data_IF_834084331137
#
_entry.id   IF_834084331137
#
_cell.length_a   1.000
_cell.length_b   1.000
_cell.length_c   1.000
_cell.angle_alpha   90.00
_cell.angle_beta   90.00
_cell.angle_gamma   90.00
#
_symmetry.space_group_name_H-M   'P 1'
#
loop_
_entity.id
_entity.type
_entity.pdbx_description
1 polymer ?
#
# COMPACT_ATOMS: atom_id res chain seq x y z
N UNK A 1 -16.55 -4.29 12.80
CA UNK A 1 -14.89 -4.98 12.51
C UNK A 1 -14.65 -5.86 13.02
N UNK A 2 -13.54 -5.99 12.68
CA UNK A 2 -12.86 -7.72 12.82
C UNK A 2 -11.09 -7.03 12.77
N UNK A 3 -10.71 -7.49 14.23
CA UNK A 3 -9.23 -7.16 13.95
C UNK A 3 -8.20 -8.15 14.25
N UNK A 4 -7.52 -8.50 14.14
CA UNK A 4 -6.42 -9.70 14.04
C UNK A 4 -4.71 -9.20 14.30
N UNK A 5 -4.05 -9.73 15.26
CA UNK A 5 -2.43 -9.45 15.38
C UNK A 5 -1.51 -10.69 14.92
N UNK A 6 -0.52 -10.38 14.45
CA UNK A 6 0.45 -10.77 14.63
C UNK A 6 1.81 -10.74 14.89
N UNK A 7 2.00 -11.59 15.90
CA UNK A 7 3.37 -11.10 16.80
C UNK A 7 4.24 -11.45 16.57
N UNK A 8 5.37 -10.97 16.01
CA UNK A 8 6.69 -11.82 15.76
C UNK A 8 7.56 -11.55 17.37
N UNK A 9 7.78 -12.82 17.87
CA UNK A 9 8.48 -13.04 18.78
C UNK A 9 9.88 -13.51 19.07
N UNK A 10 11.07 -13.15 19.46
CA UNK A 10 12.46 -13.66 19.45
C UNK A 10 12.80 -14.24 21.19
N UNK A 11 12.99 -15.33 20.73
CA UNK A 11 13.90 -15.92 22.47
C UNK A 11 15.44 -15.47 22.19
N UNK A 12 16.06 -14.55 22.49
CA UNK A 12 17.79 -14.10 22.42
C UNK A 12 17.93 -14.16 21.08
N UNK A 13 18.81 -15.45 21.03
CA UNK A 13 18.81 -15.83 19.72
C UNK A 13 17.82 -16.53 18.69
N UNK A 14 17.07 -16.84 18.93
CA UNK A 14 16.14 -17.66 17.85
C UNK A 14 14.07 -17.05 17.66
N UNK A 15 14.65 -16.78 16.19
CA UNK A 15 13.17 -16.77 15.42
C UNK A 15 12.13 -17.70 16.13
N UNK A 16 11.34 -17.15 17.14
CA UNK A 16 9.95 -18.09 17.30
C UNK A 16 8.68 -17.37 16.26
N UNK A 17 8.13 -19.04 16.05
CA UNK A 17 7.13 -18.66 15.10
C UNK A 17 6.21 -17.39 15.52
N UNK A 18 5.63 -16.93 15.01
CA UNK A 18 4.70 -15.91 14.92
C UNK A 18 3.07 -16.22 15.44
N UNK A 19 2.89 -15.46 16.69
CA UNK A 19 1.61 -15.55 17.46
C UNK A 19 0.72 -15.05 16.87
N UNK A 20 -0.90 -15.70 16.28
CA UNK A 20 -1.64 -14.77 15.71
C UNK A 20 -2.71 -14.53 16.53
N UNK A 21 -3.00 -13.37 16.97
CA UNK A 21 -4.23 -13.45 18.03
C UNK A 21 -5.39 -12.42 18.07
N UNK A 22 -6.74 -13.38 17.84
CA UNK A 22 -7.68 -11.95 17.62
C UNK A 22 -7.91 -11.16 19.25
N UNK A 23 -8.26 -9.80 18.01
CA UNK A 23 -8.07 -8.72 19.34
C UNK A 23 -10.19 -8.04 19.70
N UNK A 24 -10.20 -8.05 17.90
CA UNK A 24 -11.58 -7.76 18.26
C UNK A 24 -12.43 -8.51 16.89
N UNK A 25 -13.79 -8.62 17.20
CA UNK A 25 -14.68 -9.59 16.70
C UNK A 25 -13.81 -10.62 16.62
N UNK A 26 -14.85 -11.79 15.25
CA UNK A 26 -14.24 -12.96 15.23
C UNK A 26 -13.62 -13.22 13.74
N UNK A 27 -11.88 -12.23 13.37
CA UNK A 27 -11.51 -12.66 12.24
C UNK A 27 -10.85 -14.34 12.26
N UNK A 28 -11.28 -14.92 10.89
CA UNK A 28 -10.79 -15.87 10.74
C UNK A 28 -8.79 -15.87 10.76
N UNK A 29 -8.55 -17.23 11.79
CA UNK A 29 -7.01 -16.74 11.59
C UNK A 29 -6.18 -17.26 10.98
N UNK A 30 -6.54 -17.65 9.82
CA UNK A 30 -5.76 -17.78 8.50
C UNK A 30 -5.63 -16.75 8.01
N UNK A 31 -6.33 -15.63 7.79
CA UNK A 31 -6.54 -14.44 7.42
C UNK A 31 -5.57 -13.25 8.16
N UNK A 32 -5.31 -13.74 9.54
CA UNK A 32 -4.35 -12.60 9.86
C UNK A 32 -2.93 -12.77 9.40
N UNK A 33 -2.55 -12.21 9.05
CA UNK A 33 -1.25 -11.90 8.16
C UNK A 33 -0.86 -10.84 7.81
N UNK A 34 0.60 -10.14 7.44
CA UNK A 34 0.69 -8.87 7.40
C UNK A 34 1.53 -8.89 5.90
N UNK A 35 1.49 -9.60 5.10
CA UNK A 35 2.84 -10.28 4.20
C UNK A 35 2.10 -9.31 3.54
N UNK A 36 0.61 -9.25 2.63
CA UNK A 36 0.02 -8.39 1.82
C UNK A 36 0.89 -6.52 2.06
N UNK A 37 0.90 -6.34 2.82
CA UNK A 37 1.18 -4.91 3.66
C UNK A 37 2.63 -5.05 3.78
N UNK A 38 3.16 -5.51 4.16
CA UNK A 38 5.14 -6.07 4.04
C UNK A 38 5.19 -5.91 2.70
N UNK A 39 4.67 -6.52 1.49
CA UNK A 39 4.94 -6.77 -0.22
C UNK A 39 5.08 -5.38 -0.36
N UNK A 40 3.63 -4.63 -0.13
CA UNK A 40 3.41 -3.80 -0.50
C UNK A 40 4.28 -2.01 0.21
N UNK A 41 4.59 -2.49 1.05
CA UNK A 41 5.54 -1.29 1.83
C UNK A 41 6.90 -1.56 0.89
N UNK A 42 7.37 -2.67 0.56
CA UNK A 42 8.36 -3.12 -0.29
C UNK A 42 8.39 -2.32 -2.05
N UNK A 43 6.85 -3.00 -2.52
CA UNK A 43 7.08 -1.84 -3.87
C UNK A 43 6.83 -0.50 -3.63
N UNK A 44 5.84 0.04 -2.57
CA UNK A 44 6.36 1.94 -2.22
C UNK A 44 7.80 2.74 -2.50
N UNK A 45 8.44 1.19 -1.62
CA UNK A 45 9.87 2.23 -1.26
C UNK A 45 10.37 2.05 -2.49
N UNK A 46 10.79 1.01 -3.13
CA UNK A 46 10.95 0.70 -4.83
C UNK A 46 10.48 2.10 -5.46
N UNK A 47 9.24 2.33 -5.41
CA UNK A 47 8.68 3.01 -6.67
C UNK A 47 9.33 4.68 -6.05
N UNK A 48 8.91 5.10 -4.55
CA UNK A 48 9.14 6.10 -4.36
C UNK A 48 10.77 6.47 -3.03
N UNK A 49 11.62 6.50 -4.23
CA UNK A 49 13.18 6.78 -3.77
C UNK A 49 13.66 7.30 -2.29
N UNK A 50 12.41 8.41 -2.15
CA UNK A 50 12.53 9.27 -1.33
C UNK A 50 12.46 8.70 0.07
N UNK A 51 11.84 7.24 0.37
CA UNK A 51 11.41 6.32 1.19
C UNK A 51 12.76 5.32 1.60
N UNK A 52 13.43 4.73 0.67
CA UNK A 52 14.14 4.09 0.41
C UNK A 52 15.49 4.07 1.51
N UNK A 53 16.26 4.60 2.09
CA UNK A 53 17.55 5.26 2.84
C UNK A 53 17.33 6.76 2.81
N UNK A 54 17.82 6.76 4.54
CA UNK A 54 18.21 8.31 4.93
C UNK A 54 19.24 9.04 4.30
N UNK A 55 20.40 8.68 3.85
CA UNK A 55 21.61 8.63 3.03
C UNK A 55 21.34 9.27 1.70
N UNK A 56 20.67 8.49 0.76
CA UNK A 56 20.12 8.94 -0.73
C UNK A 56 18.61 9.44 -0.32
N UNK A 57 17.39 9.58 0.24
CA UNK A 57 16.38 10.29 0.29
C UNK A 57 16.91 11.77 0.44
N UNK A 58 17.50 12.92 -0.42
CA UNK A 58 17.52 14.18 -0.21
C UNK A 58 15.65 14.92 -0.18
N UNK A 59 15.24 14.04 0.15
CA UNK A 59 13.47 15.02 0.54
C UNK A 59 13.47 16.06 1.28
N UNK A 60 13.93 17.00 0.64
CA UNK A 60 13.70 18.50 1.39
C UNK A 60 13.10 19.13 1.71
N UNK A 61 11.47 18.39 1.39
CA UNK A 61 10.41 19.12 2.26
C UNK A 61 8.77 18.15 2.06
N UNK A 62 8.39 18.59 3.09
CA UNK A 62 6.66 17.31 3.74
C UNK A 62 6.29 17.24 2.38
N UNK A 63 5.59 18.73 1.95
CA UNK A 63 4.82 18.80 0.98
C UNK A 63 5.72 18.14 -0.40
N UNK A 64 6.75 18.06 -0.84
CA UNK A 64 7.24 17.35 -1.67
C UNK A 64 7.00 15.78 -1.87
N UNK A 65 7.01 15.20 -0.77
CA UNK A 65 6.85 14.18 -0.40
C UNK A 65 5.34 13.01 -0.62
N UNK A 66 4.41 14.33 0.55
CA UNK A 66 2.90 14.31 0.08
C UNK A 66 2.35 14.15 -1.45
N UNK A 67 2.81 14.75 -2.05
CA UNK A 67 2.56 15.02 -3.46
C UNK A 67 3.42 13.89 -4.26
N UNK A 68 4.09 13.06 -3.93
CA UNK A 68 4.52 12.33 -4.69
C UNK A 68 4.22 10.80 -4.09
N UNK A 69 4.13 10.71 -2.96
CA UNK A 69 2.94 10.08 -2.47
C UNK A 69 1.67 9.75 -3.33
N UNK A 70 1.11 10.84 -3.42
CA UNK A 70 -0.53 10.97 -3.94
C UNK A 70 -0.53 10.15 -5.36
N UNK A 71 0.46 10.92 -6.08
CA UNK A 71 0.61 10.44 -7.27
C UNK A 71 1.20 8.97 -7.29
N UNK A 72 1.49 8.46 -6.46
CA UNK A 72 2.69 6.98 -6.61
C UNK A 72 0.43 6.14 -6.30
N UNK A 73 0.05 6.52 -5.38
CA UNK A 73 -1.21 5.55 -4.82
C UNK A 73 -2.15 5.95 -5.99
N UNK A 74 -2.37 7.12 -6.47
CA UNK A 74 -3.69 6.87 -7.92
C UNK A 74 -2.39 6.42 -8.58
N UNK A 75 -1.42 6.19 -9.38
CA UNK A 75 -0.66 5.23 -10.34
C UNK A 75 -1.09 4.00 -9.58
N UNK A 76 -0.59 3.41 -8.80
CA UNK A 76 -1.06 2.23 -8.25
C UNK A 76 -2.33 1.34 -8.34
N UNK A 77 -3.04 2.32 -7.82
CA UNK A 77 -4.75 2.21 -7.72
C UNK A 77 -5.36 2.08 -8.99
N UNK A 78 -5.16 3.17 -9.58
CA UNK A 78 -6.23 3.30 -11.12
C UNK A 78 -5.12 3.03 -12.37
N UNK A 79 -4.17 3.00 -12.33
CA UNK A 79 -3.27 2.85 -13.33
C UNK A 79 -2.89 1.46 -13.66
N UNK A 80 -2.07 0.95 -12.47
CA UNK A 80 -1.42 -0.01 -12.43
C UNK A 80 -2.29 -1.42 -12.34
N UNK A 81 -2.14 -1.93 -13.49
CA UNK A 81 -3.08 -3.69 -13.76
C UNK A 81 -2.36 -4.24 -12.63
N UNK A 82 -3.01 -5.12 -12.31
CA UNK A 82 -2.68 -6.35 -10.98
C UNK A 82 -3.18 -7.60 -12.14
N UNK A 83 -3.27 -8.84 -11.64
CA UNK A 83 -3.98 -10.12 -12.11
C UNK A 83 -4.81 -9.62 -13.28
N UNK A 84 -5.25 -10.54 -13.94
CA UNK A 84 -6.82 -10.32 -14.95
C UNK A 84 -6.92 -9.19 -15.37
N UNK A 85 -5.75 -7.84 -15.77
CA UNK A 85 -5.53 -6.52 -16.37
C UNK A 85 -6.52 -5.90 -15.76
N UNK A 86 -7.14 -5.53 -14.14
CA UNK A 86 -7.71 -5.03 -13.33
C UNK A 86 -6.98 -4.30 -12.44
N UNK A 87 -7.42 -3.25 -12.50
CA UNK A 87 -6.65 -2.28 -11.39
C UNK A 87 -7.39 -2.46 -10.07
N UNK A 88 -6.56 -2.19 -9.00
CA UNK A 88 -6.86 -2.22 -7.26
C UNK A 88 -8.59 -1.79 -7.26
N UNK A 89 -8.48 -0.27 -7.86
CA UNK A 89 -9.77 0.42 -8.19
C UNK A 89 -11.05 0.32 -8.54
N UNK A 90 -10.47 -1.08 -9.57
CA UNK A 90 -12.05 -1.79 -10.49
C UNK A 90 -12.32 -2.49 -9.63
N UNK A 91 -11.15 -3.55 -9.23
CA UNK A 91 -11.49 -4.84 -8.09
C UNK A 91 -12.48 -3.87 -6.85
N UNK A 92 -12.16 -3.06 -6.24
CA UNK A 92 -12.96 -2.48 -5.07
C UNK A 92 -14.05 -1.74 -5.52
N UNK A 93 -14.56 -1.75 -7.37
CA UNK A 93 -15.46 -1.07 -7.90
C UNK A 93 -15.56 0.58 -7.34
N UNK A 94 -14.20 1.19 -7.19
CA UNK A 94 -14.21 2.42 -7.52
C UNK A 94 -14.07 3.26 -8.49
N UNK A 95 -14.18 2.60 -9.39
CA UNK A 95 -14.09 2.67 -10.95
C UNK A 95 -14.46 2.01 -11.52
N UNK A 96 -14.75 2.52 -13.36
CA UNK A 96 -15.37 1.30 -14.00
C UNK A 96 -14.14 1.01 -15.66
N UNK A 97 -13.27 2.17 -15.29
CA UNK A 97 -12.62 2.52 -16.13
C UNK A 97 -10.93 2.12 -15.71
N UNK A 98 -9.82 2.04 -16.44
CA UNK A 98 -8.24 2.12 -16.50
C UNK A 98 -8.23 3.30 -16.82
N UNK A 99 -7.33 4.09 -15.77
CA UNK A 99 -7.14 5.03 -15.80
C UNK A 99 -5.82 5.36 -16.29
N UNK A 100 -5.17 6.35 -17.77
CA UNK A 100 -4.05 6.38 -18.11
C UNK A 100 -3.43 7.88 -18.06
N UNK A 101 -1.97 7.88 -18.05
CA UNK A 101 -1.58 9.41 -17.66
C UNK A 101 -1.89 10.65 -18.85
N UNK A 102 -2.67 10.18 -19.65
CA UNK A 102 -2.89 11.22 -20.92
C UNK A 102 -4.62 11.68 -20.05
N UNK A 103 -5.44 10.44 -19.73
CA UNK A 103 -7.09 11.16 -18.97
C UNK A 103 -6.58 11.60 -17.65
N UNK A 104 -5.66 11.16 -17.17
CA UNK A 104 -5.14 12.08 -14.99
C UNK A 104 -5.21 12.94 -15.78
N UNK A 105 -4.08 13.96 -16.39
CA UNK A 105 -3.37 14.77 -16.11
C UNK A 105 -4.52 15.68 -17.31
N UNK A 106 -4.81 15.85 -18.12
CA UNK A 106 -6.08 16.46 -18.56
C UNK A 106 -7.39 16.28 -18.06
N UNK A 107 -7.70 15.67 -16.92
CA UNK A 107 -8.64 15.69 -16.16
C UNK A 107 -9.46 17.12 -15.89
N UNK A 108 -10.15 17.80 -16.03
CA UNK A 108 -11.11 18.65 -16.40
C UNK A 108 -11.27 18.62 -14.23
N UNK A 109 -11.19 19.08 -13.39
CA UNK A 109 -11.69 19.04 -11.70
C UNK A 109 -12.35 20.61 -11.89
N UNK A 110 -13.76 19.62 -11.99
CA UNK A 110 -15.17 20.57 -11.09
C UNK A 110 -14.93 20.64 -9.53
N UNK A 111 -14.41 21.82 -9.10
CA UNK A 111 -14.59 22.67 -7.83
C UNK A 111 -16.08 22.63 -7.05
N UNK A 112 -16.64 21.25 -6.47
CA UNK A 112 -18.12 21.95 -5.49
C UNK A 112 -17.40 22.62 -4.49
#
# INVERSE_FOLDING_TARGET
MCYGQKVKSKNGVKIIPAIKRKIFGNPNIDDINTNTSESFNSILRENVSRLVRKTKCHAKEKFALNNALALFQFYWNFMHELEKRLTPAIIEKQTTKVWTWGNFLHAKLTFV
#
